data_IF_076033096070
#
_entry.id   IF_076033096070
#
_cell.length_a   1.000
_cell.length_b   1.000
_cell.length_c   1.000
_cell.angle_alpha   90.00
_cell.angle_beta   90.00
_cell.angle_gamma   90.00
#
_symmetry.space_group_name_H-M   'P 1'
#
loop_
_entity.id
_entity.type
_entity.pdbx_description
1 polymer ?
#
# COMPACT_ATOMS: atom_id res chain seq x y z
N UNK A 1 14.87 -12.83 -34.77
CA UNK A 1 14.30 -11.79 -33.56
C UNK A 1 13.28 -11.70 -33.94
N UNK A 2 11.62 -12.33 -33.58
CA UNK A 2 10.72 -12.66 -33.56
C UNK A 2 9.98 -11.26 -32.15
N UNK A 3 9.50 -10.25 -32.83
CA UNK A 3 9.00 -9.08 -32.37
C UNK A 3 7.59 -10.06 -32.00
N UNK A 4 7.02 -8.90 -30.81
CA UNK A 4 5.97 -8.84 -30.38
C UNK A 4 4.83 -10.25 -30.51
N UNK A 5 4.60 -10.92 -29.56
CA UNK A 5 3.48 -11.42 -28.96
C UNK A 5 3.15 -10.99 -27.82
N UNK A 6 2.41 -9.97 -27.67
CA UNK A 6 1.46 -9.19 -26.71
C UNK A 6 0.88 -10.67 -26.48
N UNK A 7 0.60 -11.25 -25.35
CA UNK A 7 -0.09 -12.52 -24.63
C UNK A 7 -1.34 -11.56 -24.69
N UNK A 8 -2.33 -12.31 -26.05
CA UNK A 8 -3.58 -12.20 -25.76
C UNK A 8 -4.03 -12.73 -24.74
N UNK A 9 -5.12 -11.87 -24.59
CA UNK A 9 -5.83 -12.51 -22.47
C UNK A 9 -6.78 -13.50 -24.04
N UNK A 10 -7.33 -14.86 -23.48
CA UNK A 10 -8.07 -15.55 -23.97
C UNK A 10 -9.46 -15.03 -24.20
N UNK A 11 -10.35 -15.80 -26.13
CA UNK A 11 -11.80 -15.40 -25.52
C UNK A 11 -12.06 -15.97 -24.80
N UNK A 12 -12.68 -15.43 -23.64
CA UNK A 12 -13.69 -16.19 -22.12
C UNK A 12 -12.61 -16.16 -21.39
N UNK A 13 -11.52 -15.53 -21.37
CA UNK A 13 -10.58 -15.62 -19.72
C UNK A 13 -11.57 -15.52 -18.75
N UNK A 14 -11.15 -15.82 -17.51
CA UNK A 14 -12.50 -16.06 -16.36
C UNK A 14 -10.69 -15.71 -15.10
N UNK A 15 -11.02 -15.26 -14.14
CA UNK A 15 -10.36 -15.07 -12.84
C UNK A 15 -9.78 -16.27 -12.48
N UNK A 16 -8.79 -16.55 -12.68
CA UNK A 16 -8.15 -17.46 -11.29
C UNK A 16 -8.33 -16.98 -10.20
N UNK A 17 -9.32 -17.17 -9.48
CA UNK A 17 -9.91 -17.29 -7.92
C UNK A 17 -8.83 -16.99 -6.98
N UNK A 18 -8.07 -18.05 -6.81
CA UNK A 18 -6.95 -18.55 -5.89
C UNK A 18 -5.43 -17.58 -6.10
N UNK A 19 -4.84 -17.21 -6.98
CA UNK A 19 -4.28 -15.90 -7.57
C UNK A 19 -4.71 -14.95 -7.31
N UNK A 20 -5.35 -14.07 -7.36
CA UNK A 20 -6.66 -13.42 -6.81
C UNK A 20 -6.76 -13.58 -5.22
N UNK A 21 -6.62 -14.55 -4.82
CA UNK A 21 -6.88 -14.12 -2.94
C UNK A 21 -5.06 -14.30 -2.62
N UNK A 22 -4.42 -15.47 -3.37
CA UNK A 22 -3.31 -15.07 -2.55
C UNK A 22 -2.65 -13.44 -2.84
N UNK A 23 -2.73 -12.68 -3.80
CA UNK A 23 -2.55 -11.33 -4.53
C UNK A 23 -3.04 -10.60 -3.39
N UNK A 24 -4.31 -10.78 -3.05
CA UNK A 24 -4.81 -9.42 -2.65
C UNK A 24 -4.75 -10.20 -0.55
N UNK A 25 -4.18 -11.33 -0.51
CA UNK A 25 -3.57 -11.74 0.91
C UNK A 25 -2.29 -11.11 1.27
N UNK A 26 -1.28 -11.16 0.13
CA UNK A 26 -0.44 -10.66 0.13
C UNK A 26 -0.18 -9.08 0.33
N UNK A 27 -0.88 -8.65 0.00
CA UNK A 27 -1.00 -7.25 -0.02
C UNK A 27 -1.90 -6.11 1.26
N UNK A 28 -2.75 -7.67 1.40
CA UNK A 28 -3.64 -7.15 2.98
C UNK A 28 -2.20 -7.64 3.89
N UNK A 29 -1.37 -8.29 3.79
CA UNK A 29 -0.21 -8.22 5.11
C UNK A 29 0.57 -6.96 4.89
N UNK A 30 0.97 -6.73 4.08
CA UNK A 30 2.01 -5.42 3.45
C UNK A 30 1.06 -4.56 3.98
N UNK A 31 -0.31 -4.60 3.84
CA UNK A 31 -1.22 -2.96 4.50
C UNK A 31 -0.98 -2.97 6.14
N UNK A 32 -0.94 -4.08 6.61
CA UNK A 32 -0.85 -4.21 7.90
C UNK A 32 0.26 -3.55 8.69
N UNK A 33 1.14 -4.03 8.09
CA UNK A 33 2.85 -3.29 8.61
C UNK A 33 2.74 -1.77 7.69
N UNK A 34 2.29 -1.15 6.59
CA UNK A 34 1.98 0.43 6.55
C UNK A 34 0.89 1.00 7.84
N UNK A 35 -0.07 0.04 7.66
CA UNK A 35 -0.70 1.41 9.05
C UNK A 35 0.09 1.23 10.17
N UNK A 36 0.75 0.59 10.75
CA UNK A 36 1.46 0.54 11.50
C UNK A 36 2.99 1.56 11.91
N UNK A 37 3.57 1.62 10.56
CA UNK A 37 4.41 2.60 10.19
C UNK A 37 3.54 3.81 9.90
N UNK A 38 2.98 4.05 9.56
CA UNK A 38 1.79 5.34 9.63
C UNK A 38 1.49 5.66 10.75
N UNK A 39 1.23 5.02 11.83
CA UNK A 39 1.00 5.41 13.39
C UNK A 39 2.09 5.64 14.24
N UNK A 40 3.34 5.05 13.89
CA UNK A 40 4.55 5.48 14.13
C UNK A 40 5.43 6.84 13.45
N UNK A 41 5.10 7.08 12.67
CA UNK A 41 5.01 8.22 11.79
C UNK A 41 4.28 9.43 12.68
N UNK A 42 2.74 9.04 12.63
CA UNK A 42 2.26 10.06 13.17
C UNK A 42 2.57 10.58 14.84
N UNK A 43 3.40 9.45 15.85
CA UNK A 43 4.08 9.70 16.95
C UNK A 43 5.26 10.63 16.35
N UNK A 44 6.13 10.29 15.76
CA UNK A 44 7.33 11.29 15.21
C UNK A 44 7.18 12.54 14.75
N UNK A 45 6.23 12.70 14.42
CA UNK A 45 5.54 14.48 13.89
C UNK A 45 4.84 14.87 15.17
N UNK A 46 4.27 14.38 16.54
CA UNK A 46 3.75 15.05 17.10
C UNK A 46 4.85 16.05 17.85
N UNK A 47 3.76 17.02 17.94
CA UNK A 47 4.06 18.93 18.09
C UNK A 47 5.09 19.75 17.07
N UNK A 48 4.81 19.17 15.89
CA UNK A 48 5.22 19.49 14.90
C UNK A 48 4.08 20.18 14.48
N UNK A 49 3.96 21.51 13.46
CA UNK A 49 3.23 21.73 12.27
C UNK A 49 2.13 20.75 11.87
N UNK A 50 2.76 19.25 11.78
CA UNK A 50 2.34 18.85 10.80
C UNK A 50 1.91 17.68 11.17
N UNK A 51 1.67 17.33 12.66
CA UNK A 51 0.78 16.85 13.38
C UNK A 51 -0.54 16.11 13.13
N UNK A 52 -1.48 17.28 13.17
CA UNK A 52 -2.43 16.93 12.61
C UNK A 52 -3.10 16.15 10.91
N UNK A 53 -2.14 16.48 10.01
CA UNK A 53 -1.43 16.08 8.49
C UNK A 53 -1.34 14.48 8.83
N UNK A 54 -0.45 14.12 10.04
CA UNK A 54 0.11 12.78 10.09
C UNK A 54 -1.09 11.70 10.62
N UNK A 55 -2.00 12.46 11.32
CA UNK A 55 -3.00 11.53 12.11
C UNK A 55 -4.34 11.13 11.06
N UNK A 56 -4.52 12.10 10.28
CA UNK A 56 -5.53 11.71 9.43
C UNK A 56 -5.02 10.96 8.24
N UNK A 57 -3.69 11.24 7.70
CA UNK A 57 -2.97 10.13 6.47
C UNK A 57 -3.19 8.63 7.25
N UNK A 58 -2.69 8.85 8.57
CA UNK A 58 -2.51 7.19 9.36
C UNK A 58 -4.40 6.89 9.18
N UNK A 59 -5.42 7.47 9.64
CA UNK A 59 -6.77 7.06 9.43
C UNK A 59 -7.23 7.00 7.99
N UNK A 60 -6.63 7.51 7.26
CA UNK A 60 -6.96 7.28 5.89
C UNK A 60 -6.41 6.34 5.34
N UNK A 61 -4.98 5.94 5.27
CA UNK A 61 -4.37 4.84 5.52
C UNK A 61 -5.46 3.48 5.47
N UNK A 62 -5.66 3.62 7.30
CA UNK A 62 -6.36 2.49 7.70
C UNK A 62 -7.68 2.32 7.31
N UNK A 63 -8.08 2.98 6.55
CA UNK A 63 -9.52 3.38 5.69
C UNK A 63 -8.88 2.09 4.41
N UNK A 64 -7.67 2.13 3.88
CA UNK A 64 -7.48 1.84 2.42
C UNK A 64 -7.76 0.07 2.81
N UNK A 65 -6.55 -0.05 4.36
CA UNK A 65 -6.64 -1.27 4.47
C UNK A 65 -8.37 -2.18 4.85
N UNK A 66 -9.22 -1.60 5.30
CA UNK A 66 -10.47 -1.75 5.54
C UNK A 66 -11.70 -2.03 4.12
N UNK A 67 -11.09 -1.08 3.41
CA UNK A 67 -11.45 -1.44 1.66
C UNK A 67 -10.73 -2.51 1.05
N UNK A 68 -9.88 -3.19 1.81
CA UNK A 68 -9.31 -4.22 0.71
C UNK A 68 -9.66 -5.38 1.82
N UNK A 69 -9.62 -5.38 2.51
CA UNK A 69 -10.62 -6.49 3.79
C UNK A 69 -12.39 -6.76 2.86
N UNK A 70 -12.77 -5.56 3.02
CA UNK A 70 -14.26 -5.71 2.42
C UNK A 70 -14.26 -6.21 0.63
N UNK A 71 -13.57 -5.77 0.50
CA UNK A 71 -12.85 -6.37 -1.20
C UNK A 71 -12.60 -7.92 -1.10
N UNK A 72 -11.82 -8.18 -0.70
CA UNK A 72 -11.62 -9.65 -0.32
C UNK A 72 -13.29 -10.48 0.32
N UNK A 73 -13.61 -9.75 1.19
CA UNK A 73 -14.99 -10.56 1.47
C UNK A 73 -16.03 -10.50 0.92
N UNK A 74 -16.18 -9.11 -0.16
CA UNK A 74 -17.32 -9.10 -1.50
C UNK A 74 -17.17 -10.22 -2.38
N UNK A 75 -15.94 -10.27 -2.24
CA UNK A 75 -15.14 -11.52 -3.76
C UNK A 75 -15.33 -12.79 -2.80
N UNK A 76 -15.96 -13.28 -1.83
CA UNK A 76 -15.57 -14.40 -1.19
C UNK A 76 -14.44 -15.28 -0.92
N UNK A 77 -13.25 -14.29 -0.67
CA UNK A 77 -12.21 -14.69 -0.97
C UNK A 77 -11.89 -14.67 0.87
N UNK A 78 -11.17 -16.29 0.82
CA UNK A 78 -10.35 -16.05 2.23
C UNK A 78 -9.14 -15.39 2.58
N UNK A 79 -9.65 -14.67 3.73
CA UNK A 79 -8.77 -14.00 4.72
C UNK A 79 -7.44 -15.01 5.04
N UNK A 80 -6.65 -15.04 4.19
CA UNK A 80 -5.60 -15.95 5.22
C UNK A 80 -5.01 -15.39 6.75
N UNK A 81 -5.31 -16.32 7.14
CA UNK A 81 -5.32 -16.35 9.05
C UNK A 81 -3.41 -17.37 9.21
N UNK A 82 -3.00 -17.92 7.64
CA UNK A 82 -1.84 -18.59 8.06
C UNK A 82 -0.34 -18.51 8.15
N UNK A 83 0.51 -18.81 9.10
CA UNK A 83 1.73 -18.66 9.13
C UNK A 83 2.87 -18.68 7.48
N UNK A 84 2.03 -19.48 6.98
CA UNK A 84 2.72 -20.06 5.67
C UNK A 84 2.84 -18.27 4.92
N UNK A 85 1.99 -17.99 5.05
CA UNK A 85 2.73 -16.26 4.04
C UNK A 85 3.40 -15.55 4.72
N UNK A 86 3.55 -15.53 6.25
CA UNK A 86 4.07 -14.99 7.05
C UNK A 86 5.76 -15.15 6.59
N UNK A 87 6.70 -16.19 6.06
CA UNK A 87 7.15 -16.41 6.06
C UNK A 87 8.13 -15.48 4.51
N UNK A 88 7.59 -15.67 3.53
CA UNK A 88 8.08 -14.86 2.56
C UNK A 88 7.94 -12.69 2.88
N UNK A 89 6.70 -12.78 3.52
CA UNK A 89 6.64 -11.24 4.00
C UNK A 89 7.14 -10.85 4.98
N UNK A 90 7.48 -11.94 5.76
CA UNK A 90 8.80 -11.38 7.06
C UNK A 90 10.08 -11.30 6.98
N UNK A 91 10.42 -11.58 5.61
CA UNK A 91 12.53 -11.71 5.23
C UNK A 91 11.71 -9.61 4.80
N UNK A 92 10.64 -9.40 3.76
CA UNK A 92 10.88 -8.00 3.65
C UNK A 92 10.27 -6.82 4.84
N UNK A 93 9.46 -7.24 5.36
CA UNK A 93 9.11 -6.30 6.71
C UNK A 93 10.34 -6.68 7.57
N UNK A 94 10.60 -7.53 7.85
CA UNK A 94 11.90 -8.12 9.03
C UNK A 94 13.27 -6.84 8.69
N UNK A 95 13.40 -6.35 7.39
CA UNK A 95 14.06 -5.35 7.04
C UNK A 95 13.49 -3.58 7.40
N UNK A 96 12.16 -4.16 7.42
CA UNK A 96 11.60 -2.46 7.23
C UNK A 96 10.90 -2.67 9.11
N UNK A 97 11.30 -3.45 9.99
CA UNK A 97 11.13 -2.99 11.34
C UNK A 97 10.64 -1.59 11.66
N UNK A 98 9.49 -0.93 12.06
CA UNK A 98 9.35 -0.06 12.31
C UNK A 98 9.90 0.58 13.81
N UNK A 99 10.23 -0.51 14.97
CA UNK A 99 10.41 -0.30 16.06
C UNK A 99 11.89 -0.26 16.17
N UNK A 100 12.91 -0.60 14.93
CA UNK A 100 14.17 -0.86 14.62
C UNK A 100 14.25 0.60 14.11
N UNK A 101 13.54 1.69 13.24
CA UNK A 101 13.60 2.94 12.62
C UNK A 101 13.60 3.93 13.57
N UNK A 102 12.79 3.95 14.92
CA UNK A 102 12.80 4.76 15.35
C UNK A 102 13.39 4.82 16.38
N UNK A 103 14.55 4.02 16.85
CA UNK A 103 15.40 3.76 18.01
C UNK A 103 16.67 5.33 17.72
N UNK A 104 16.98 5.57 16.53
CA UNK A 104 17.48 6.68 16.25
C UNK A 104 16.43 7.58 15.36
N UNK A 105 16.97 8.81 16.26
CA UNK A 105 16.04 9.93 16.07
C UNK A 105 17.32 11.35 15.24
N UNK A 106 17.67 10.58 14.60
CA UNK A 106 18.66 11.90 13.52
C UNK A 106 17.42 12.19 12.13
N UNK A 107 17.38 13.29 12.05
CA UNK A 107 17.14 14.11 11.03
C UNK A 107 16.87 13.24 9.63
N UNK A 108 18.06 12.35 9.02
CA UNK A 108 18.23 11.77 7.94
C UNK A 108 17.12 10.40 8.29
N UNK A 109 16.99 9.54 9.46
CA UNK A 109 16.45 8.63 9.68
C UNK A 109 14.93 9.11 9.13
N UNK A 110 14.41 9.97 10.17
CA UNK A 110 12.83 10.68 9.44
C UNK A 110 12.41 10.74 8.03
N UNK A 111 14.06 11.24 7.08
CA UNK A 111 13.97 10.90 5.52
C UNK A 111 13.15 9.64 5.03
N UNK A 112 14.16 8.59 5.82
CA UNK A 112 14.22 7.17 5.76
C UNK A 112 12.82 6.76 5.81
N UNK A 113 12.07 7.12 7.04
CA UNK A 113 10.58 6.84 7.41
C UNK A 113 9.82 7.40 6.51
N UNK A 114 9.98 9.04 5.86
CA UNK A 114 8.81 9.28 4.24
C UNK A 114 9.05 8.42 3.23
N UNK A 115 10.31 7.92 3.02
CA UNK A 115 10.81 6.95 1.62
C UNK A 115 9.93 5.71 1.66
N UNK A 116 9.98 4.87 3.20
CA UNK A 116 9.65 3.94 3.50
C UNK A 116 7.60 4.05 3.26
N UNK A 117 7.30 5.11 3.75
CA UNK A 117 5.65 5.59 3.70
C UNK A 117 5.36 5.75 2.32
N UNK A 118 6.12 6.63 1.38
CA UNK A 118 5.69 6.63 -0.04
C UNK A 118 5.94 5.20 -0.91
N UNK A 119 6.92 4.20 -0.45
CA UNK A 119 6.88 2.92 -1.09
C UNK A 119 5.77 1.65 -0.42
N UNK A 120 4.95 1.94 0.54
CA UNK A 120 4.16 1.40 1.06
C UNK A 120 2.76 1.66 -0.02
N UNK A 121 2.35 2.69 -0.05
CA UNK A 121 1.56 3.60 -0.59
C UNK A 121 1.58 3.26 -1.94
N UNK A 122 2.85 2.99 -2.45
CA UNK A 122 3.02 2.53 -4.18
C UNK A 122 2.76 1.18 -4.71
N UNK A 123 3.17 0.43 -3.08
CA UNK A 123 2.64 -0.92 -3.33
C UNK A 123 1.17 -0.87 -3.21
N UNK A 124 0.35 -0.88 -2.92
CA UNK A 124 -1.17 -0.32 -2.90
C UNK A 124 -1.43 0.50 -4.47
N UNK A 125 -0.79 1.39 -4.36
CA UNK A 125 -1.44 1.97 -5.88
C UNK A 125 -1.27 0.82 -7.01
N UNK A 126 -0.01 0.44 -7.29
CA UNK A 126 -0.07 -0.98 -8.11
C UNK A 126 -1.05 -1.86 -8.09
N UNK A 127 -1.36 -2.38 -6.79
CA UNK A 127 -2.27 -3.27 -6.44
C UNK A 127 -3.21 -2.90 -7.15
N UNK A 128 -4.66 -1.57 -6.62
CA UNK A 128 -5.65 -1.20 -7.10
C UNK A 128 -5.73 -0.47 -8.72
N UNK A 129 -4.52 -0.46 -9.33
CA UNK A 129 -3.89 -0.21 -10.89
C UNK A 129 -4.54 -1.81 -11.31
N UNK A 130 -3.41 -2.62 -10.90
CA UNK A 130 -3.44 -4.24 -11.51
C UNK A 130 -5.25 -4.67 -11.08
N UNK A 131 -5.83 -3.95 -10.11
CA UNK A 131 -7.08 -4.74 -9.76
C UNK A 131 -8.62 -3.69 -11.32
N UNK A 132 -8.19 -2.56 -11.35
CA UNK A 132 -8.61 -1.98 -12.57
C UNK A 132 -8.51 -2.32 -13.71
N UNK A 133 -7.60 -3.31 -14.49
CA UNK A 133 -7.22 -3.77 -15.61
C UNK A 133 -7.93 -5.05 -15.54
N UNK A 134 -7.89 -5.70 -14.07
CA UNK A 134 -8.45 -7.40 -14.28
C UNK A 134 -10.10 -6.42 -14.48
N UNK A 135 -10.41 -5.58 -14.35
CA UNK A 135 -11.84 -5.74 -14.11
C UNK A 135 -12.52 -5.27 -15.29
N UNK A 136 -11.36 -4.74 -16.13
CA UNK A 136 -11.31 -4.18 -17.84
C UNK A 136 -11.57 -5.83 -18.59
N UNK A 137 -10.54 -6.14 -17.68
CA UNK A 137 -10.33 -8.04 -18.84
C UNK A 137 -11.38 -8.61 -19.34
N UNK A 138 -11.85 -8.73 -17.70
CA UNK A 138 -12.89 -9.70 -17.26
C UNK A 138 -14.02 -8.86 -15.82
N UNK A 139 -14.93 -8.76 -16.80
CA UNK A 139 -16.03 -7.30 -16.37
C UNK A 139 -16.73 -8.40 -15.15
N UNK A 140 -17.15 -9.58 -15.35
CA UNK A 140 -18.22 -10.48 -14.86
C UNK A 140 -17.45 -10.84 -13.52
N UNK A 141 -15.95 -10.55 -13.79
CA UNK A 141 -15.24 -11.44 -12.56
C UNK A 141 -15.76 -10.75 -10.78
N UNK A 142 -16.61 -9.74 -10.68
CA UNK A 142 -16.77 -9.18 -9.56
C UNK A 142 -15.96 -8.54 -9.09
N UNK A 143 -15.34 -7.81 -9.94
CA UNK A 143 -14.57 -6.62 -9.33
C UNK A 143 -14.91 -5.31 -9.90
N UNK A 144 -15.62 -4.23 -8.68
CA UNK A 144 -16.39 -3.14 -9.71
C UNK A 144 -14.93 -1.58 -9.72
N UNK A 145 -15.09 -1.99 -11.38
CA UNK A 145 -13.57 -1.05 -11.93
C UNK A 145 -14.12 0.43 -11.53
N UNK A 146 -15.05 0.65 -11.27
CA UNK A 146 -14.90 2.34 -10.66
C UNK A 146 -14.52 2.03 -9.53
N UNK A 147 -14.97 1.66 -8.28
CA UNK A 147 -14.55 1.66 -6.97
C UNK A 147 -12.97 0.97 -6.91
N UNK A 148 -12.48 0.33 -7.64
CA UNK A 148 -10.96 0.68 -7.58
C UNK A 148 -10.58 1.84 -8.09
N UNK A 149 -10.67 2.12 -9.72
CA UNK A 149 -9.99 3.60 -9.81
C UNK A 149 -10.41 4.40 -8.49
N UNK A 150 -11.34 4.61 -7.68
CA UNK A 150 -11.66 5.99 -6.88
C UNK A 150 -10.96 4.85 -5.70
N UNK A 151 -10.44 4.00 -5.20
CA UNK A 151 -9.40 3.80 -3.94
C UNK A 151 -7.41 3.56 -4.93
N UNK A 152 -7.23 3.48 -6.30
CA UNK A 152 -6.14 4.27 -7.00
C UNK A 152 -6.22 6.04 -6.34
N UNK A 153 -7.05 6.45 -7.36
CA UNK A 153 -6.85 8.05 -6.83
C UNK A 153 -6.87 8.51 -5.35
N UNK A 154 -7.10 7.84 -3.97
CA UNK A 154 -7.44 7.68 -3.02
C UNK A 154 -5.77 7.91 -2.55
N UNK A 155 -5.44 6.88 -2.95
CA UNK A 155 -4.24 6.27 -2.45
C UNK A 155 -2.97 7.17 -3.23
N UNK A 156 -2.95 7.46 -4.24
CA UNK A 156 -2.39 8.51 -5.07
C UNK A 156 -1.88 9.58 -4.03
N UNK A 157 -3.69 10.50 -3.79
CA UNK A 157 -3.34 11.55 -2.84
C UNK A 157 -2.78 11.18 -1.84
N UNK A 158 -3.00 10.33 -1.06
CA UNK A 158 -2.08 10.09 0.46
C UNK A 158 -0.46 10.12 -0.24
N UNK A 159 0.06 9.60 -1.48
CA UNK A 159 1.34 9.72 -1.38
C UNK A 159 1.89 11.02 -1.80
N UNK A 160 1.20 11.76 -2.82
CA UNK A 160 1.27 13.28 -3.14
C UNK A 160 1.52 14.25 -1.53
N UNK A 161 0.52 13.78 -0.35
CA UNK A 161 0.96 14.17 0.53
C UNK A 161 2.23 14.39 1.41
N UNK A 162 2.30 12.74 1.64
CA UNK A 162 3.36 12.68 2.18
C UNK A 162 4.80 12.99 1.32
N UNK A 163 4.66 12.85 0.66
CA UNK A 163 5.54 13.64 -0.79
C UNK A 163 5.93 15.25 -0.68
N UNK A 164 4.75 15.90 -0.37
CA UNK A 164 4.71 17.42 -0.16
C UNK A 164 5.32 17.55 1.31
N UNK A 165 4.65 16.78 2.20
CA UNK A 165 5.31 17.24 3.38
C UNK A 165 7.04 16.67 3.64
N UNK A 166 7.55 15.56 2.92
CA UNK A 166 8.79 15.58 2.55
C UNK A 166 9.44 16.52 2.12
N UNK A 167 9.05 17.29 1.12
CA UNK A 167 9.65 18.47 0.31
C UNK A 167 9.89 19.23 1.38
N UNK A 168 8.67 20.00 1.95
CA UNK A 168 8.51 21.24 2.68
C UNK A 168 9.69 20.91 3.65
N UNK A 169 9.54 19.80 4.21
CA UNK A 169 10.78 19.90 5.68
C UNK A 169 12.02 19.20 5.17
N UNK A 170 12.44 19.29 3.78
CA UNK A 170 13.84 19.13 3.48
C UNK A 170 14.91 19.99 4.11
N UNK A 171 14.65 20.91 3.96
CA UNK A 171 15.61 21.94 4.82
C UNK A 171 15.95 21.62 6.38
N UNK A 172 15.01 21.40 6.79
CA UNK A 172 14.98 21.01 8.85
C UNK A 172 15.96 19.70 8.99
N UNK A 173 15.67 18.82 7.50
CA UNK A 173 16.80 17.87 8.16
C UNK A 173 18.52 17.57 7.44
N UNK A 174 18.32 18.55 6.33
CA UNK A 174 19.68 18.49 5.75
C UNK A 174 20.59 19.75 5.64
N UNK A 175 20.10 20.61 6.20
CA UNK A 175 20.34 21.98 5.94
C UNK A 175 20.94 22.58 7.38
N UNK A 176 22.24 23.38 7.83
CA UNK A 176 22.61 24.06 9.19
C UNK A 176 22.72 25.55 9.07
#
# INVERSE_FOLDING_TARGET
>A
MDASSTPSTPQNATLNRDELQDYLNHHLLGSRSGVRMFRTAADTWRGTPYEAEFKELTDQVSQMQDRLIALIDRLGLKQSRTEKVLGKAAEVAGRLNPVNLTRSKTQGMTQVELDILQGALQGQIGMWQALVRLAELVPDGGLDRESMDTNYRRTRHLQDEVRRISEETLGTRFLT
#
